data_IF_132432205638
#
_entry.id   IF_132432205638
#
_cell.length_a   1.000
_cell.length_b   1.000
_cell.length_c   1.000
_cell.angle_alpha   90.00
_cell.angle_beta   90.00
_cell.angle_gamma   90.00
#
_symmetry.space_group_name_H-M   'P 1'
#
loop_
_entity.id
_entity.type
_entity.pdbx_description
1 polymer ?
#
# COMPACT_ATOMS: atom_id res chain seq x y z
N UNK A 1 -17.26 7.41 5.89
CA UNK A 1 -18.10 6.29 4.78
C UNK A 1 -17.34 5.38 4.43
N UNK A 2 -17.55 4.10 5.07
CA UNK A 2 -17.54 2.79 3.81
C UNK A 2 -18.37 2.61 3.17
N UNK A 3 -18.15 1.75 1.98
CA UNK A 3 -19.00 1.99 0.97
C UNK A 3 -19.48 0.73 1.41
N UNK A 4 -20.80 0.33 0.64
CA UNK A 4 -21.60 -1.04 0.67
C UNK A 4 -20.50 -2.66 0.94
N UNK A 5 -20.33 -3.16 2.23
CA UNK A 5 -20.14 -4.35 1.75
C UNK A 5 -19.41 -5.41 0.30
N UNK A 6 -20.44 -5.00 -0.42
CA UNK A 6 -20.43 -5.54 -1.89
C UNK A 6 -20.21 -5.01 -2.94
N UNK A 7 -18.86 -3.63 -2.59
CA UNK A 7 -18.74 -3.18 -3.74
C UNK A 7 -17.59 -3.67 -4.45
N UNK A 8 -17.54 -3.44 -5.56
CA UNK A 8 -15.84 -3.55 -5.84
C UNK A 8 -14.94 -2.81 -5.68
N UNK A 9 -13.75 -3.39 -5.43
CA UNK A 9 -12.70 -2.24 -5.49
C UNK A 9 -12.47 -1.01 -6.03
N UNK A 10 -12.37 -0.09 -5.48
CA UNK A 10 -12.31 1.39 -6.32
C UNK A 10 -11.41 1.23 -7.30
N UNK A 11 -9.77 1.09 -6.42
CA UNK A 11 -9.00 0.97 -7.65
C UNK A 11 -8.29 0.21 -8.69
N UNK A 12 -8.50 -1.44 -7.91
CA UNK A 12 -9.25 -2.51 -9.51
C UNK A 12 -9.69 -2.97 -10.23
N UNK A 13 -10.95 -2.98 -9.50
CA UNK A 13 -12.03 -2.96 -9.96
C UNK A 13 -12.31 -4.52 -10.31
N UNK A 14 -11.66 -5.23 -9.20
CA UNK A 14 -11.38 -6.58 -10.27
C UNK A 14 -11.82 -7.42 -9.13
N UNK A 15 -12.06 -7.74 -7.70
CA UNK A 15 -12.45 -8.57 -6.69
C UNK A 15 -12.96 -7.22 -5.49
N UNK A 16 -13.94 -7.55 -4.81
CA UNK A 16 -15.13 -7.52 -3.38
C UNK A 16 -13.94 -6.34 -2.96
N UNK A 17 -14.49 -5.13 -2.60
CA UNK A 17 -13.29 -3.86 -1.68
C UNK A 17 -13.55 -5.18 -0.22
N UNK A 18 -12.51 -5.06 0.51
CA UNK A 18 -12.38 -5.51 1.74
C UNK A 18 -10.60 -5.27 2.03
N UNK A 19 -10.70 -4.61 3.67
CA UNK A 19 -9.80 -4.23 4.22
C UNK A 19 -8.40 -4.75 3.64
N UNK A 20 -8.35 -5.85 4.10
CA UNK A 20 -7.18 -7.13 3.36
C UNK A 20 -6.64 -6.63 1.78
N UNK A 21 -8.02 -7.04 1.08
CA UNK A 21 -7.98 -6.21 -0.79
C UNK A 21 -7.32 -4.93 -0.86
N UNK A 22 -8.10 -4.21 -0.25
CA UNK A 22 -7.17 -2.65 -0.34
C UNK A 22 -6.07 -2.22 -0.29
N UNK A 23 -5.58 -3.25 0.78
CA UNK A 23 -4.36 -2.11 0.92
C UNK A 23 -2.83 -3.79 1.04
N UNK A 24 -3.56 -4.89 1.31
CA UNK A 24 -2.64 -5.87 0.35
C UNK A 24 -2.31 -6.35 -1.06
N UNK A 25 -3.82 -7.27 -1.09
CA UNK A 25 -4.04 -7.96 -2.08
C UNK A 25 -4.67 -7.24 -3.72
N UNK A 26 -4.88 -6.20 -3.27
CA UNK A 26 -4.96 -5.13 -4.63
C UNK A 26 -3.66 -4.98 -5.48
N UNK A 27 -3.90 -5.34 -6.72
CA UNK A 27 -2.61 -5.15 -7.82
C UNK A 27 -1.93 -3.70 -7.35
N UNK A 28 -2.66 -2.80 -7.64
CA UNK A 28 -2.70 -1.62 -7.50
C UNK A 28 -1.47 -1.43 -6.12
N UNK A 29 -2.42 -1.83 -4.80
CA UNK A 29 -1.61 -1.84 -3.58
C UNK A 29 0.01 -2.90 -3.41
N UNK A 30 -0.03 -3.90 -4.40
CA UNK A 30 0.98 -4.69 -4.42
C UNK A 30 1.79 -4.07 -4.90
N UNK A 31 1.71 -3.17 -6.19
CA UNK A 31 3.13 -2.79 -6.38
C UNK A 31 3.58 -1.78 -6.06
N UNK A 32 3.01 -0.94 -5.03
CA UNK A 32 3.25 0.30 -4.33
C UNK A 32 4.09 -0.43 -3.19
N UNK A 33 3.51 -1.51 -2.90
CA UNK A 33 4.58 -2.36 -1.48
C UNK A 33 6.08 -2.86 -2.28
N UNK A 34 5.46 -3.32 -3.32
CA UNK A 34 6.84 -3.97 -4.24
C UNK A 34 8.04 -2.51 -4.64
N UNK A 35 7.27 -1.38 -4.68
CA UNK A 35 8.24 0.09 -5.48
C UNK A 35 8.92 0.12 -3.84
N UNK A 36 8.14 0.28 -2.86
CA UNK A 36 8.81 0.03 -1.45
C UNK A 36 10.19 -1.01 -1.36
N UNK A 37 9.56 -2.02 -1.27
CA UNK A 37 10.63 -3.28 -1.23
C UNK A 37 12.15 -3.01 -1.78
N UNK A 38 11.42 -2.48 -3.28
CA UNK A 38 12.96 -2.10 -4.37
C UNK A 38 13.60 -1.83 -3.74
N UNK A 39 13.37 -0.15 -2.90
CA UNK A 39 14.00 0.60 -1.97
C UNK A 39 15.36 -0.17 -1.51
N UNK A 40 15.24 -0.93 -0.92
CA UNK A 40 16.06 -2.07 -0.08
C UNK A 40 16.54 -3.00 -0.82
N UNK A 41 16.23 -3.20 -1.68
CA UNK A 41 16.50 -4.03 -2.82
C UNK A 41 15.78 -5.80 -2.11
N UNK A 42 14.85 -5.51 -2.38
CA UNK A 42 14.30 -6.87 -1.70
C UNK A 42 12.93 -7.21 -2.54
N UNK A 43 13.05 -8.18 -3.25
CA UNK A 43 12.13 -9.02 -3.59
C UNK A 43 11.18 -9.45 -3.22
N UNK A 44 9.89 -9.24 -3.38
CA UNK A 44 8.65 -10.39 -2.86
C UNK A 44 7.69 -10.79 -3.19
N UNK A 45 7.22 -11.99 -2.68
CA UNK A 45 6.14 -12.78 -3.71
C UNK A 45 4.71 -11.90 -3.03
N UNK A 46 3.79 -11.61 -3.49
CA UNK A 46 2.43 -10.88 -3.10
C UNK A 46 2.00 -11.74 -1.66
N UNK A 47 2.00 -11.11 -0.80
CA UNK A 47 1.60 -11.92 0.36
C UNK A 47 0.03 -12.06 0.52
N UNK A 48 -0.28 -13.42 1.11
CA UNK A 48 -1.38 -14.15 1.38
C UNK A 48 -2.52 -13.34 2.43
N UNK A 49 -1.92 -12.94 3.28
CA UNK A 49 -2.18 -12.37 4.54
C UNK A 49 -1.76 -10.82 4.99
N UNK A 50 -2.27 -9.99 5.35
CA UNK A 50 -2.00 -8.90 5.94
C UNK A 50 -1.54 -9.01 7.22
N UNK A 51 -1.19 -10.26 8.45
CA UNK A 51 -0.57 -9.98 8.75
C UNK A 51 0.80 -10.57 8.55
N UNK A 52 1.18 -11.68 7.22
CA UNK A 52 2.19 -11.70 6.63
C UNK A 52 3.12 -11.19 6.19
N UNK A 53 2.69 -9.67 5.54
CA UNK A 53 2.71 -8.61 5.23
C UNK A 53 3.74 -7.99 6.08
N UNK A 54 3.04 -7.82 7.46
CA UNK A 54 3.55 -6.99 8.34
C UNK A 54 4.22 -7.51 9.36
N UNK A 55 4.25 -9.05 9.40
CA UNK A 55 5.75 -9.98 10.70
C UNK A 55 6.74 -10.25 9.85
N UNK A 56 6.89 -10.13 8.57
CA UNK A 56 7.71 -10.74 7.55
C UNK A 56 8.87 -9.53 7.90
N UNK A 57 8.73 -8.54 7.64
CA UNK A 57 9.71 -7.73 7.28
C UNK A 57 10.95 -6.91 8.44
N UNK A 58 10.37 -6.71 10.15
CA UNK A 58 11.15 -6.71 11.13
C UNK A 58 12.04 -7.46 11.39
N UNK A 59 11.76 -8.72 10.67
CA UNK A 59 12.81 -9.65 10.71
C UNK A 59 14.11 -9.77 9.61
N UNK A 60 13.92 -8.57 8.52
CA UNK A 60 15.21 -8.32 7.63
C UNK A 60 15.37 -6.79 8.08
N UNK A 61 15.52 -6.45 9.05
CA UNK A 61 16.36 -5.14 9.72
C UNK A 61 17.23 -5.43 10.73
N UNK A 62 18.32 -4.71 10.64
CA UNK A 62 19.46 -5.01 11.31
C UNK A 62 19.68 -4.51 12.38
N UNK A 63 18.48 -3.41 12.83
CA UNK A 63 18.34 -2.60 13.98
C UNK A 63 17.15 -1.78 13.93
N UNK A 64 17.17 -1.24 15.37
CA UNK A 64 16.23 -0.13 15.55
C UNK A 64 15.22 0.72 14.70
N UNK A 65 16.91 1.51 14.63
CA UNK A 65 16.71 2.47 13.19
C UNK A 65 16.07 2.26 12.04
N UNK A 66 16.03 1.33 11.39
CA UNK A 66 15.74 0.34 10.35
C UNK A 66 14.44 -0.11 10.62
N UNK A 67 13.82 -0.45 11.65
CA UNK A 67 12.71 -0.53 12.15
C UNK A 67 11.40 0.16 11.91
N UNK A 68 12.31 1.45 12.81
CA UNK A 68 11.38 2.50 12.60
C UNK A 68 11.46 3.42 11.65
N UNK A 69 12.28 2.96 10.56
CA UNK A 69 12.54 3.61 9.16
C UNK A 69 11.21 2.71 8.51
N UNK A 70 11.18 1.68 8.56
CA UNK A 70 9.97 0.50 7.89
C UNK A 70 8.34 1.09 8.49
N UNK A 71 8.45 1.64 9.77
CA UNK A 71 7.09 1.86 10.44
C UNK A 71 6.65 2.97 9.49
N UNK A 72 7.53 3.87 9.52
CA UNK A 72 6.98 5.10 8.95
C UNK A 72 6.88 4.77 7.33
N UNK A 73 7.23 4.01 6.35
CA UNK A 73 7.35 3.57 5.35
C UNK A 73 5.68 2.70 4.63
N UNK A 74 5.55 1.83 5.95
CA UNK A 74 4.74 1.21 6.24
C UNK A 74 2.96 2.26 6.51
N UNK A 75 3.65 2.98 6.83
CA UNK A 75 2.37 3.98 7.13
C UNK A 75 2.10 4.98 5.96
N UNK A 76 3.18 5.92 5.27
CA UNK A 76 3.05 6.54 4.80
C UNK A 76 2.23 5.49 3.21
N UNK A 77 2.68 4.04 2.79
CA UNK A 77 2.28 3.41 2.02
C UNK A 77 0.26 2.92 2.54
N UNK A 78 0.14 2.77 3.56
CA UNK A 78 -1.11 2.60 3.88
C UNK A 78 -1.88 3.84 3.71
N UNK A 79 -1.22 5.05 4.02
CA UNK A 79 -1.94 6.27 3.59
C UNK A 79 -2.09 7.02 2.28
N UNK A 80 -1.21 6.37 1.49
CA UNK A 80 -1.36 7.24 -0.05
C UNK A 80 -2.11 5.67 -1.03
N UNK A 81 -2.41 4.87 -0.50
CA UNK A 81 -3.24 3.94 -0.70
C UNK A 81 -5.26 4.37 -0.50
N UNK A 82 -4.88 4.79 0.84
CA UNK A 82 -6.26 5.43 1.36
C UNK A 82 -6.57 6.67 0.67
N UNK A 83 -5.78 7.23 0.46
CA UNK A 83 -6.09 8.63 -0.22
C UNK A 83 -6.39 8.63 -1.76
N UNK A 84 -5.29 7.89 -2.52
CA UNK A 84 -5.86 7.54 -3.79
C UNK A 84 -7.37 7.12 -4.14
N UNK A 85 -7.60 6.25 -3.37
CA UNK A 85 -9.02 5.50 -2.86
C UNK A 85 -10.26 6.99 -2.90
N UNK A 86 -10.01 7.78 -1.52
CA UNK A 86 -10.82 8.48 -1.31
C UNK A 86 -11.31 9.65 -2.33
N UNK A 87 -9.73 10.09 -3.09
CA UNK A 87 -9.87 10.73 -4.20
C UNK A 87 -10.93 10.58 -5.51
N UNK A 88 -11.07 8.81 -5.66
CA UNK A 88 -11.67 8.40 -6.63
C UNK A 88 -13.08 8.57 -6.37
N UNK A 89 -13.58 8.28 -5.00
CA UNK A 89 -14.56 7.91 -4.26
C UNK A 89 -15.44 9.33 -3.98
N UNK A 90 -14.25 10.17 -3.79
CA UNK A 90 -15.08 11.64 -3.05
C UNK A 90 -14.80 13.13 -3.90
N UNK A 91 -13.96 13.31 -4.95
CA UNK A 91 -13.54 13.58 -6.09
C UNK A 91 -13.56 13.18 -7.43
N UNK A 92 -14.33 12.09 -8.31
CA UNK A 92 -14.14 11.35 -8.84
C UNK A 92 -12.96 10.99 -9.97
N UNK A 93 -11.60 11.56 -9.02
CA UNK A 93 -10.25 11.65 -9.51
C UNK A 93 -9.37 10.40 -9.73
N UNK A 94 -9.08 9.51 -10.48
CA UNK A 94 -8.03 8.43 -10.60
C UNK A 94 -7.12 8.96 -10.37
N UNK A 95 -5.99 8.16 -10.16
CA UNK A 95 -4.83 8.52 -9.18
C UNK A 95 -4.04 7.55 -10.28
N UNK A 96 -3.37 7.88 -10.95
CA UNK A 96 -2.41 6.65 -11.76
C UNK A 96 -1.24 6.14 -11.01
N UNK A 97 -0.96 4.82 -11.11
CA UNK A 97 0.02 4.06 -10.58
C UNK A 97 1.21 4.79 -10.36
N UNK A 98 1.98 5.36 -11.48
CA UNK A 98 3.27 6.73 -11.41
C UNK A 98 3.10 7.23 -10.67
N UNK A 99 1.95 8.33 -10.63
CA UNK A 99 1.15 9.52 -9.66
C UNK A 99 1.09 9.05 -8.16
N UNK A 100 1.02 8.07 -7.97
CA UNK A 100 1.16 7.26 -6.81
C UNK A 100 2.09 6.85 -5.72
N UNK A 101 2.92 6.43 -7.07
CA UNK A 101 4.53 6.43 -6.37
C UNK A 101 5.43 7.34 -6.64
N UNK A 102 5.41 8.23 -6.99
CA UNK A 102 5.47 10.39 -6.69
C UNK A 102 5.51 10.31 -5.75
N UNK A 103 3.81 10.60 -5.06
CA UNK A 103 3.57 10.50 -4.29
C UNK A 103 3.72 10.04 -2.75
N UNK A 104 4.33 8.99 -2.94
CA UNK A 104 4.90 8.01 -2.10
C UNK A 104 6.26 8.15 -1.86
N UNK A 105 6.68 8.38 -2.48
CA UNK A 105 8.72 8.83 -2.39
C UNK A 105 8.51 10.25 -2.12
N UNK A 106 8.12 11.19 -2.42
CA UNK A 106 7.56 12.54 -1.99
C UNK A 106 7.31 12.53 -0.35
N UNK A 107 6.33 12.21 -0.05
CA UNK A 107 5.99 12.05 1.72
C UNK A 107 7.00 10.92 2.01
N UNK A 108 7.86 9.48 1.79
CA UNK A 108 9.01 9.34 2.62
C UNK A 108 10.49 9.92 2.86
N UNK A 109 10.72 10.32 1.02
CA UNK A 109 12.00 11.24 1.16
C UNK A 109 11.88 12.77 1.17
N UNK A 110 11.32 13.24 1.57
CA UNK A 110 11.01 14.84 1.82
C UNK A 110 10.95 14.44 3.23
#
# INVERSE_FOLDING_TARGET
VLPPLDSMCVMCNEQPETLPHLFFSCPIADQLWKYCFSWASISTVQPQTMRLHYCQYPQLCSGLRQMKGWDIVRSVVVWCIWNGRNNKIFRGRVTALEELKVNLHLTVWL
#
